data_IF_914074606670
#
_entry.id   IF_914074606670
#
_cell.length_a   1.000
_cell.length_b   1.000
_cell.length_c   1.000
_cell.angle_alpha   90.00
_cell.angle_beta   90.00
_cell.angle_gamma   90.00
#
_symmetry.space_group_name_H-M   'P 1'
#
loop_
_entity.id
_entity.type
_entity.pdbx_description
1 polymer ?
#
# COMPACT_ATOMS: atom_id res chain seq x y z
N UNK A 1 10.49 -4.99 -14.24
CA UNK A 1 10.08 -4.13 -15.67
C UNK A 1 8.28 -5.43 -15.39
N UNK A 2 7.39 -4.89 -16.44
CA UNK A 2 6.10 -5.16 -16.56
C UNK A 2 6.98 -6.70 -17.62
N UNK A 3 6.33 -7.41 -16.97
CA UNK A 3 6.42 -9.30 -17.62
C UNK A 3 7.45 -10.19 -17.79
N UNK A 4 8.64 -9.48 -16.89
CA UNK A 4 9.53 -10.10 -16.25
C UNK A 4 9.74 -10.34 -15.43
N UNK A 5 10.98 -11.77 -14.76
CA UNK A 5 10.85 -12.24 -13.30
C UNK A 5 10.71 -11.67 -12.44
N UNK A 6 11.15 -10.53 -12.31
CA UNK A 6 11.09 -9.71 -10.93
C UNK A 6 10.22 -8.59 -10.82
N UNK A 7 9.20 -8.89 -11.49
CA UNK A 7 7.75 -7.80 -11.40
C UNK A 7 6.77 -9.58 -11.31
N UNK A 8 6.96 -10.80 -11.15
CA UNK A 8 6.35 -11.77 -10.14
C UNK A 8 6.14 -11.94 -8.86
N UNK A 9 4.82 -12.50 -8.60
CA UNK A 9 4.54 -12.50 -6.87
C UNK A 9 6.08 -13.82 -6.66
N UNK A 10 6.14 -14.01 -5.13
CA UNK A 10 7.37 -14.40 -5.19
C UNK A 10 6.50 -15.93 -5.12
N UNK A 11 7.55 -16.72 -5.19
CA UNK A 11 6.81 -18.12 -5.26
C UNK A 11 5.69 -18.95 -3.89
N UNK A 12 6.71 -18.72 -2.90
CA UNK A 12 5.54 -19.51 -1.75
C UNK A 12 4.63 -17.84 -1.38
N UNK A 13 4.09 -16.44 -1.89
CA UNK A 13 2.80 -16.31 -1.70
C UNK A 13 1.91 -17.43 -2.18
N UNK A 14 1.03 -17.21 -1.47
CA UNK A 14 -0.31 -17.87 -1.89
C UNK A 14 -1.46 -16.78 -2.29
N UNK A 15 -1.91 -16.66 -3.14
CA UNK A 15 -2.25 -15.49 -3.74
C UNK A 15 -4.28 -16.05 -4.45
N UNK A 16 -5.10 -17.71 -3.75
CA UNK A 16 -6.10 -18.49 -3.91
C UNK A 16 -7.27 -17.52 -3.28
N UNK A 17 -6.91 -16.97 -2.53
CA UNK A 17 -8.10 -16.09 -1.42
C UNK A 17 -7.87 -14.84 -2.19
N UNK A 18 -7.41 -14.23 -3.16
CA UNK A 18 -7.23 -12.95 -3.45
C UNK A 18 -8.05 -13.37 -4.40
N UNK A 19 -8.99 -11.75 -4.22
CA UNK A 19 -10.14 -11.74 -4.83
C UNK A 19 -10.17 -10.55 -5.97
N UNK A 20 -8.93 -9.65 -5.89
CA UNK A 20 -8.61 -8.49 -7.09
C UNK A 20 -6.98 -8.72 -7.03
N UNK A 21 -6.28 -8.87 -8.06
CA UNK A 21 -4.74 -8.67 -8.33
C UNK A 21 -4.69 -6.64 -9.21
N UNK A 22 -4.15 -5.72 -8.55
CA UNK A 22 -4.36 -4.26 -9.30
C UNK A 22 -3.04 -3.70 -8.82
N UNK A 23 -2.26 -4.12 -10.48
CA UNK A 23 -0.72 -3.45 -10.90
C UNK A 23 -0.96 -1.94 -10.47
N UNK A 24 0.14 -1.19 -9.68
CA UNK A 24 0.53 0.08 -9.76
C UNK A 24 2.02 0.27 -10.52
N UNK A 25 2.35 1.99 -10.93
CA UNK A 25 3.46 2.24 -11.44
C UNK A 25 3.33 1.71 -13.07
N UNK A 26 1.70 1.71 -14.19
CA UNK A 26 2.13 1.32 -14.64
C UNK A 26 2.23 2.12 -16.01
N UNK A 27 2.35 3.27 -15.91
CA UNK A 27 2.77 4.58 -16.90
C UNK A 27 4.25 4.94 -16.81
N UNK A 28 4.43 4.69 -17.91
CA UNK A 28 5.95 5.49 -17.93
C UNK A 28 6.60 6.36 -17.44
N UNK A 29 5.66 7.28 -17.40
CA UNK A 29 5.58 8.97 -17.07
C UNK A 29 5.45 9.54 -15.41
N UNK A 30 5.01 8.43 -14.95
CA UNK A 30 4.42 8.29 -13.34
C UNK A 30 4.75 7.79 -13.03
N UNK A 31 5.59 7.82 -11.61
CA UNK A 31 5.84 6.29 -10.52
C UNK A 31 4.70 6.61 -9.36
N UNK A 32 4.30 4.89 -8.93
CA UNK A 32 3.39 5.08 -7.58
C UNK A 32 3.81 4.40 -6.69
N UNK A 33 3.67 5.03 -5.56
CA UNK A 33 4.33 4.29 -4.15
C UNK A 33 2.32 3.94 -3.73
N UNK A 34 1.87 4.97 -3.92
CA UNK A 34 0.39 4.97 -3.64
C UNK A 34 -0.56 3.74 -4.02
N UNK A 35 -1.86 3.51 -2.93
CA UNK A 35 -2.23 2.53 -3.58
C UNK A 35 -4.07 2.95 -4.42
N UNK A 36 -4.03 4.18 -3.47
CA UNK A 36 -5.20 4.36 -4.05
C UNK A 36 -5.28 5.88 -5.08
N UNK A 37 -4.15 6.47 -5.62
CA UNK A 37 -3.80 7.30 -6.78
C UNK A 37 -2.57 6.73 -7.07
N UNK A 38 -2.43 7.88 -8.67
CA UNK A 38 -0.99 7.53 -9.12
C UNK A 38 -0.23 8.95 -8.04
N UNK A 39 0.78 8.74 -8.17
CA UNK A 39 2.04 9.54 -7.58
C UNK A 39 1.79 10.92 -7.95
N UNK A 40 0.29 11.52 -8.80
CA UNK A 40 -0.18 12.99 -9.21
C UNK A 40 -1.06 13.13 -8.24
N UNK A 41 -1.42 12.37 -7.75
CA UNK A 41 -2.69 12.44 -6.31
C UNK A 41 -3.24 13.08 -6.89
N UNK A 42 -4.04 12.84 -8.85
CA UNK A 42 -5.47 13.14 -9.20
C UNK A 42 -5.84 11.44 -10.07
N UNK A 43 -5.08 10.63 -10.00
CA UNK A 43 -5.61 9.79 -11.21
C UNK A 43 -5.79 8.88 -10.19
N UNK A 44 -7.27 8.42 -10.29
CA UNK A 44 -7.45 7.21 -9.19
C UNK A 44 -7.49 5.99 -9.43
N UNK A 45 -6.69 4.88 -8.58
CA UNK A 45 -6.22 3.72 -9.22
C UNK A 45 -7.74 2.57 -8.84
N UNK A 46 -8.42 2.82 -8.94
CA UNK A 46 -9.61 1.98 -8.67
C UNK A 46 -10.05 1.05 -7.47
N UNK A 47 -9.12 1.10 -6.64
CA UNK A 47 -9.05 -0.14 -5.54
C UNK A 47 -9.89 0.82 -4.56
N UNK A 48 -10.55 2.33 -4.31
CA UNK A 48 -11.04 2.77 -3.18
C UNK A 48 -12.43 2.69 -3.80
N UNK A 49 -12.51 2.48 -5.16
CA UNK A 49 -14.33 2.09 -5.62
C UNK A 49 -14.24 0.66 -5.40
N UNK A 50 -13.98 -0.18 -5.76
CA UNK A 50 -14.09 -1.50 -5.70
C UNK A 50 -14.58 -1.91 -4.05
N UNK A 51 -13.07 -1.40 -3.20
CA UNK A 51 -13.39 -1.69 -1.57
C UNK A 51 -14.75 -1.19 -0.95
N UNK A 52 -15.09 0.76 -1.16
CA UNK A 52 -16.35 0.97 -1.26
C UNK A 52 -17.51 0.26 -1.55
N UNK A 53 -17.58 0.06 -2.69
CA UNK A 53 -18.75 -0.84 -3.39
C UNK A 53 -19.24 -2.14 -2.64
N UNK A 54 -17.88 -2.87 -2.32
CA UNK A 54 -17.88 -4.11 -1.31
C UNK A 54 -18.09 -3.76 0.16
N UNK A 55 -18.48 -2.61 0.97
CA UNK A 55 -18.68 -1.81 1.88
C UNK A 55 -17.85 -2.19 2.85
N UNK A 56 -16.21 -2.10 2.90
CA UNK A 56 -14.93 -2.32 3.35
C UNK A 56 -15.11 -0.85 4.19
N UNK A 57 -14.64 -1.03 5.41
CA UNK A 57 -14.65 -0.03 5.70
C UNK A 57 -13.24 0.38 6.92
N UNK A 58 -12.60 -1.26 7.01
CA UNK A 58 -11.32 -1.56 8.06
C UNK A 58 -10.48 -1.68 6.80
N UNK A 59 -8.76 -1.48 6.88
CA UNK A 59 -8.35 -1.75 5.69
C UNK A 59 -6.77 -2.73 6.43
N UNK A 60 -6.75 -3.68 6.47
CA UNK A 60 -5.61 -4.06 7.02
C UNK A 60 -4.44 -4.37 6.03
N UNK A 61 -3.00 -3.68 6.12
CA UNK A 61 -2.06 -3.75 5.29
C UNK A 61 -0.93 -4.31 5.96
N UNK A 62 -0.38 -5.57 4.88
CA UNK A 62 1.09 -6.22 5.29
C UNK A 62 1.91 -6.33 4.23
N UNK A 63 3.27 -6.25 4.28
CA UNK A 63 4.00 -6.52 2.71
C UNK A 63 5.56 -5.54 2.64
N UNK A 64 5.59 -5.07 1.74
CA UNK A 64 7.13 -4.72 1.57
C UNK A 64 6.73 -3.38 0.76
N UNK A 65 7.37 -2.24 0.96
CA UNK A 65 8.05 -1.86 2.04
C UNK A 65 7.76 -1.17 2.84
N UNK A 66 7.45 -1.18 4.51
CA UNK A 66 7.15 -0.69 5.55
C UNK A 66 7.27 0.39 5.32
N UNK A 67 8.37 1.15 4.95
CA UNK A 67 9.06 3.05 5.03
C UNK A 67 8.20 3.33 3.80
N UNK A 68 7.43 2.92 2.76
CA UNK A 68 7.23 3.24 1.71
C UNK A 68 6.16 2.72 1.09
N UNK A 69 6.25 1.69 -0.08
CA UNK A 69 4.63 1.09 -0.60
C UNK A 69 3.26 0.67 0.59
N UNK A 70 3.88 0.02 2.03
CA UNK A 70 2.82 0.00 2.62
C UNK A 70 2.49 1.48 3.23
N UNK A 71 3.71 2.07 4.12
CA UNK A 71 2.74 3.27 4.72
C UNK A 71 2.16 4.69 3.90
N UNK A 72 2.83 4.84 2.39
CA UNK A 72 1.88 5.47 1.49
C UNK A 72 1.02 5.39 1.47
N UNK A 73 0.55 3.89 1.59
CA UNK A 73 -1.19 3.13 1.13
C UNK A 73 -2.19 3.31 2.65
N UNK A 74 -1.12 2.73 3.27
CA UNK A 74 -1.67 3.20 4.82
C UNK A 74 -2.16 4.73 5.29
N UNK A 75 -1.41 5.48 4.74
CA UNK A 75 -1.87 6.99 4.50
C UNK A 75 -2.89 7.34 4.19
N UNK A 76 -3.11 6.82 2.50
CA UNK A 76 -3.47 7.31 1.61
C UNK A 76 -5.18 6.63 2.07
N UNK A 77 -5.51 5.66 2.50
CA UNK A 77 -6.67 4.78 3.18
C UNK A 77 -7.04 5.63 4.26
N UNK A 78 -6.18 5.68 4.78
CA UNK A 78 -6.63 7.19 6.18
C UNK A 78 -7.04 8.19 5.77
N UNK A 79 -6.64 9.11 4.74
CA UNK A 79 -7.12 10.34 4.36
C UNK A 79 -8.90 9.75 3.20
N UNK A 80 -8.70 9.07 2.67
CA UNK A 80 -10.28 8.72 2.22
C UNK A 80 -10.98 8.23 3.26
N UNK A 81 -10.76 7.81 4.82
CA UNK A 81 -11.76 7.81 5.64
C UNK A 81 -11.86 6.16 6.04
N UNK A 82 -11.14 5.71 5.33
CA UNK A 82 -10.56 3.93 6.32
C UNK A 82 -9.98 3.93 7.77
N UNK A 83 -10.97 2.89 8.76
CA UNK A 83 -10.08 2.53 9.50
C UNK A 83 -8.72 1.70 9.31
N UNK A 84 -7.44 2.05 9.38
CA UNK A 84 -6.24 1.60 8.75
C UNK A 84 -5.40 1.30 9.91
N UNK A 85 -5.20 -0.29 9.72
CA UNK A 85 -4.02 -0.72 10.98
C UNK A 85 -2.95 -1.56 9.58
N UNK A 86 -1.48 -1.75 10.70
CA UNK A 86 -0.53 -2.36 9.57
C UNK A 86 -0.12 -3.55 10.74
N UNK A 87 0.40 -4.46 10.10
CA UNK A 87 0.62 -5.23 10.84
C UNK A 87 2.07 -5.64 10.74
N UNK A 88 2.81 -4.88 11.51
CA UNK A 88 3.99 -4.61 11.39
C UNK A 88 4.90 -6.17 11.34
N UNK A 89 4.71 -6.42 12.21
CA UNK A 89 5.22 -8.03 12.10
C UNK A 89 5.18 -9.01 10.85
N UNK A 90 4.44 -8.50 10.00
CA UNK A 90 4.38 -9.33 8.39
C UNK A 90 4.82 -7.96 7.68
N UNK A 91 5.64 -7.10 7.63
CA UNK A 91 5.91 -6.24 7.04
C UNK A 91 7.60 -6.06 7.31
N UNK A 92 8.30 -5.35 6.20
CA UNK A 92 9.42 -5.54 5.82
C UNK A 92 10.10 -3.83 5.44
N UNK A 93 11.07 -2.89 5.96
CA UNK A 93 11.33 -1.85 6.09
C UNK A 93 12.94 -1.95 4.89
N UNK A 94 12.89 -0.95 4.31
CA UNK A 94 14.22 -0.82 3.42
C UNK A 94 15.20 -0.13 4.37
N UNK A 95 14.80 1.09 5.08
CA UNK A 95 15.08 1.87 6.08
C UNK A 95 16.75 2.71 5.68
N UNK A 96 16.34 3.23 4.54
CA UNK A 96 17.12 4.22 3.58
C UNK A 96 17.28 5.33 4.63
N UNK A 97 17.99 6.03 5.06
CA UNK A 97 18.30 7.67 5.68
C UNK A 97 17.28 7.84 6.55
N UNK A 98 17.09 7.00 7.99
CA UNK A 98 16.02 6.76 8.40
C UNK A 98 14.43 7.12 8.29
N UNK A 99 13.98 6.21 6.78
CA UNK A 99 12.61 6.82 6.32
C UNK A 99 11.99 5.67 7.13
N UNK A 100 11.90 4.85 7.68
CA UNK A 100 11.45 3.55 8.61
C UNK A 100 11.21 4.78 9.89
N UNK A 101 11.78 5.30 10.38
CA UNK A 101 11.61 5.98 11.86
C UNK A 101 10.44 7.42 11.60
N UNK A 102 10.54 7.85 10.12
CA UNK A 102 9.93 8.60 9.76
C UNK A 102 8.60 8.95 9.51
N UNK A 103 8.22 6.63 8.53
CA UNK A 103 6.82 6.53 7.99
C UNK A 103 6.26 6.00 9.10
N UNK A 104 6.66 5.92 10.44
CA UNK A 104 6.35 5.02 11.70
C UNK A 104 5.14 6.62 12.05
N UNK A 105 5.91 7.88 12.38
CA UNK A 105 5.91 9.14 12.80
C UNK A 105 4.05 9.43 12.20
N UNK A 106 4.68 9.53 11.13
CA UNK A 106 3.57 10.19 10.17
C UNK A 106 2.49 9.07 10.24
N UNK A 107 2.80 7.69 10.06
CA UNK A 107 1.17 6.98 10.13
C UNK A 107 0.73 6.95 11.09
N UNK A 108 1.23 6.98 12.39
CA UNK A 108 0.66 7.59 13.98
C UNK A 108 -0.49 8.75 13.90
N UNK A 109 0.68 9.37 13.38
CA UNK A 109 -0.30 11.48 13.57
C UNK A 109 -1.18 10.90 12.58
N UNK A 110 -1.44 10.49 11.28
CA UNK A 110 -2.64 10.17 10.68
C UNK A 110 -3.50 9.26 11.02
N UNK A 111 -3.00 8.56 12.71
CA UNK A 111 -4.35 7.61 13.01
C UNK A 111 -4.14 5.80 12.52
N UNK A 112 -3.44 5.73 11.86
CA UNK A 112 -2.96 4.28 11.46
C UNK A 112 -2.40 3.67 12.58
N UNK A 113 -3.17 2.36 13.12
CA UNK A 113 -2.56 1.85 14.34
C UNK A 113 -1.81 0.66 13.38
N UNK A 114 -0.75 0.56 14.27
CA UNK A 114 0.68 -0.44 14.18
C UNK A 114 0.51 -1.75 15.39
N UNK A 115 0.75 -2.84 14.43
CA UNK A 115 0.41 -4.00 15.42
C UNK A 115 1.43 -4.97 14.99
#
# INVERSE_FOLDING_TARGET
MQGSEGAAFHPKLHVDAAEAIIHKGTRSSIDSYFTFFENDWKTPMGLIGLLRERGVTHVRLAGLALDFCVAYSAMDAADQGFSVTVIEKACRAIDNENSLAQAIEIMRAKGVILQ
#
